data_IF_016135712598
#
_entry.id   IF_016135712598
#
_cell.length_a   1.000
_cell.length_b   1.000
_cell.length_c   1.000
_cell.angle_alpha   90.00
_cell.angle_beta   90.00
_cell.angle_gamma   90.00
#
_symmetry.space_group_name_H-M   'P 1'
#
loop_
_entity.id
_entity.type
_entity.pdbx_description
1 polymer ?
#
# COMPACT_ATOMS: atom_id res chain seq x y z
N UNK A 1 -14.70 -2.71 28.71
CA UNK A 1 -15.12 -2.75 27.25
C UNK A 1 -14.43 -4.34 26.74
N UNK A 2 -14.91 -4.32 25.72
CA UNK A 2 -13.83 -5.30 24.45
C UNK A 2 -13.16 -4.37 23.99
N UNK A 3 -11.62 -4.83 23.88
CA UNK A 3 -10.66 -4.37 23.14
C UNK A 3 -11.20 -4.19 21.73
N UNK A 4 -11.36 -2.87 21.00
CA UNK A 4 -11.84 -2.84 19.13
C UNK A 4 -10.47 -3.58 18.75
N UNK A 5 -10.53 -4.25 17.59
CA UNK A 5 -9.40 -4.66 16.60
C UNK A 5 -9.65 -3.86 15.64
N UNK A 6 -8.94 -3.56 15.15
CA UNK A 6 -8.41 -2.47 14.10
C UNK A 6 -7.20 -2.77 13.31
N UNK A 7 -7.61 -3.14 11.86
CA UNK A 7 -6.34 -3.14 11.28
C UNK A 7 -6.22 -1.88 9.95
N UNK A 8 -5.24 -1.02 9.48
CA UNK A 8 -4.76 -0.08 8.71
C UNK A 8 -4.18 -0.97 7.81
N UNK A 9 -4.20 -0.55 6.47
CA UNK A 9 -4.08 -1.16 5.23
C UNK A 9 -3.62 0.05 4.33
N UNK A 10 -2.10 0.59 4.62
CA UNK A 10 -1.90 2.06 3.73
C UNK A 10 -0.83 0.81 2.72
N UNK A 11 -1.52 1.65 1.40
CA UNK A 11 -1.37 0.89 0.15
C UNK A 11 -2.07 -0.45 0.26
N UNK A 12 -3.11 -0.01 0.35
CA UNK A 12 -3.87 -1.58 0.08
C UNK A 12 -4.02 -2.46 -1.42
N UNK A 13 -3.48 -1.73 -2.41
CA UNK A 13 -3.33 -2.13 -4.28
C UNK A 13 -4.97 -2.46 -3.95
N UNK A 14 -5.23 -3.78 -4.71
CA UNK A 14 -6.33 -4.93 -5.25
C UNK A 14 -7.07 -5.08 -4.19
N UNK A 15 -6.59 -5.12 -2.96
CA UNK A 15 -6.64 -5.51 -1.26
C UNK A 15 -6.27 -7.20 -1.32
N UNK A 16 -5.01 -7.70 -1.85
CA UNK A 16 -4.49 -8.26 -1.69
C UNK A 16 -3.79 -8.54 -0.35
N UNK A 17 -2.95 -7.55 0.55
CA UNK A 17 -2.50 -7.10 1.67
C UNK A 17 -3.49 -7.43 2.99
N UNK A 18 -4.35 -6.63 2.43
CA UNK A 18 -6.13 -6.59 3.42
C UNK A 18 -6.31 -8.48 3.49
N UNK A 19 -6.26 -9.03 2.19
CA UNK A 19 -6.79 -10.50 2.28
C UNK A 19 -5.78 -11.21 3.19
N UNK A 20 -4.89 -10.97 3.17
CA UNK A 20 -3.92 -11.65 3.65
C UNK A 20 -3.30 -11.47 5.15
N UNK A 21 -3.59 -10.33 5.92
CA UNK A 21 -3.82 -10.03 6.92
C UNK A 21 -5.06 -10.72 7.65
N UNK A 22 -6.81 -10.55 7.17
CA UNK A 22 -7.23 -10.89 7.15
C UNK A 22 -7.24 -12.54 7.66
N UNK A 23 -6.91 -13.23 6.62
CA UNK A 23 -6.35 -14.73 7.22
C UNK A 23 -5.28 -15.17 8.30
N UNK A 24 -3.88 -14.19 8.12
CA UNK A 24 -3.24 -14.17 9.12
C UNK A 24 -3.66 -14.32 10.65
N UNK A 25 -4.55 -13.07 11.05
CA UNK A 25 -5.36 -12.81 12.20
C UNK A 25 -6.72 -13.63 12.54
N UNK A 26 -6.89 -14.26 11.66
CA UNK A 26 -8.21 -14.81 11.23
C UNK A 26 -9.46 -14.15 11.36
N UNK A 27 -9.20 -12.89 11.48
CA UNK A 27 -9.97 -11.67 11.55
C UNK A 27 -11.67 -12.09 10.73
N UNK A 28 -12.28 -12.08 12.59
CA UNK A 28 -14.11 -12.09 11.93
C UNK A 28 -14.59 -10.86 11.94
N UNK A 29 -15.71 -10.41 12.34
CA UNK A 29 -16.73 -9.63 11.99
C UNK A 29 -16.72 -8.34 12.72
N UNK A 30 -15.86 -8.74 14.27
CA UNK A 30 -15.50 -7.54 15.14
C UNK A 30 -14.49 -6.39 15.14
N UNK A 31 -13.34 -7.27 13.93
CA UNK A 31 -12.17 -6.25 13.30
C UNK A 31 -12.89 -5.02 12.17
N UNK A 32 -12.47 -4.06 12.69
CA UNK A 32 -13.22 -2.56 11.82
C UNK A 32 -11.40 -2.22 11.13
N UNK A 33 -11.71 -2.08 9.69
CA UNK A 33 -10.83 -2.35 8.97
C UNK A 33 -10.95 -0.95 7.96
N UNK A 34 -9.49 -0.19 7.47
CA UNK A 34 -9.47 0.61 7.10
C UNK A 34 -7.82 0.81 6.08
N UNK A 35 -8.88 0.74 4.90
CA UNK A 35 -7.87 0.78 3.63
C UNK A 35 -7.64 2.14 2.77
N UNK A 36 -6.27 2.41 2.70
CA UNK A 36 -5.79 3.45 1.80
C UNK A 36 -5.42 3.34 0.30
N UNK A 37 -5.64 4.15 -0.43
CA UNK A 37 -5.16 3.57 -1.92
C UNK A 37 -5.19 4.51 -2.28
N UNK A 38 -3.79 5.49 -3.04
CA UNK A 38 -3.60 7.00 -3.29
C UNK A 38 -3.78 6.72 -5.35
N UNK A 39 -3.55 5.66 -5.49
CA UNK A 39 -3.92 5.66 -6.94
C UNK A 39 -5.19 4.90 -7.35
N UNK A 40 -6.04 6.07 -8.04
CA UNK A 40 -7.26 6.28 -8.24
C UNK A 40 -7.78 5.26 -9.34
N UNK A 41 -7.16 4.66 -10.11
CA UNK A 41 -7.26 3.52 -11.07
C UNK A 41 -7.26 2.43 -10.38
N UNK A 42 -5.94 2.34 -9.68
CA UNK A 42 -6.30 1.28 -8.39
C UNK A 42 -7.26 0.89 -7.37
N UNK A 43 -8.05 2.14 -7.08
CA UNK A 43 -8.65 2.58 -6.09
C UNK A 43 -9.78 1.79 -6.51
N UNK A 44 -10.36 2.27 -7.46
CA UNK A 44 -11.69 1.91 -8.32
C UNK A 44 -11.29 0.52 -8.72
N UNK A 45 -10.63 -0.07 -9.15
CA UNK A 45 -10.91 -1.44 -9.37
C UNK A 45 -10.48 -2.45 -8.45
N UNK A 46 -10.37 -1.97 -7.01
CA UNK A 46 -10.31 -2.68 -5.81
C UNK A 46 -11.90 -1.98 -5.24
N UNK A 47 -12.66 -1.08 -5.31
CA UNK A 47 -13.67 -1.49 -4.90
C UNK A 47 -15.15 -1.85 -5.79
N UNK A 48 -14.38 -2.28 -6.96
CA UNK A 48 -14.84 -3.11 -7.74
C UNK A 48 -15.01 -4.73 -7.18
N UNK A 49 -13.38 -4.66 -7.04
CA UNK A 49 -13.43 -5.88 -6.90
C UNK A 49 -13.78 -6.83 -5.51
N UNK A 50 -14.27 -5.83 -4.23
CA UNK A 50 -14.55 -6.03 -2.75
C UNK A 50 -15.62 -6.79 -2.76
N UNK A 51 -16.79 -6.43 -4.39
CA UNK A 51 -17.87 -6.37 -4.35
C UNK A 51 -18.48 -7.75 -5.31
N UNK A 52 -16.86 -8.56 -5.77
CA UNK A 52 -16.94 -9.81 -6.46
C UNK A 52 -16.61 -10.68 -5.62
N UNK A 53 -17.37 -12.32 -6.53
CA UNK A 53 -17.19 -13.41 -5.67
C UNK A 53 -15.99 -13.59 -5.30
N UNK A 54 -15.08 -13.47 -6.11
CA UNK A 54 -13.17 -13.78 -6.30
C UNK A 54 -12.87 -13.51 -5.10
N UNK A 55 -13.25 -12.49 -4.41
CA UNK A 55 -12.24 -11.51 -3.01
C UNK A 55 -13.63 -11.74 -1.88
N UNK A 56 -14.49 -13.07 -1.57
CA UNK A 56 -15.30 -13.39 -0.59
C UNK A 56 -14.59 -13.23 0.56
N UNK A 57 -13.40 -13.54 0.71
CA UNK A 57 -12.61 -13.05 2.00
C UNK A 57 -12.82 -11.42 2.68
N UNK A 58 -13.13 -10.47 1.55
CA UNK A 58 -13.06 -9.32 1.91
C UNK A 58 -14.81 -9.19 1.80
N UNK A 59 -15.79 -9.52 1.26
CA UNK A 59 -17.07 -9.32 1.21
C UNK A 59 -18.58 -9.13 2.32
N UNK A 60 -17.81 -9.85 3.61
CA UNK A 60 -18.67 -9.62 4.76
C UNK A 60 -17.93 -9.21 5.83
N UNK A 61 -16.74 -8.42 5.47
CA UNK A 61 -16.01 -7.74 6.61
C UNK A 61 -15.92 -5.96 6.63
N UNK A 62 -16.34 -5.36 7.42
CA UNK A 62 -16.60 -4.11 8.48
C UNK A 62 -15.52 -3.45 7.70
N UNK A 63 -15.07 -2.66 6.13
CA UNK A 63 -14.39 -2.67 5.36
C UNK A 63 -14.73 -0.82 4.91
N UNK A 64 -13.79 0.01 5.70
CA UNK A 64 -13.87 1.17 5.17
C UNK A 64 -12.42 1.83 4.41
N UNK A 65 -12.97 1.95 2.99
CA UNK A 65 -11.72 2.07 2.00
C UNK A 65 -11.89 3.56 1.48
N UNK A 66 -10.71 3.94 1.60
CA UNK A 66 -10.60 5.85 1.46
C UNK A 66 -9.44 6.02 -0.16
N UNK A 67 -9.81 6.90 -0.90
CA UNK A 67 -8.88 6.83 -2.48
C UNK A 67 -8.09 8.37 -1.90
N UNK A 68 -7.24 7.84 -0.91
CA UNK A 68 -6.22 8.96 0.03
C UNK A 68 -4.79 8.33 0.07
N UNK A 69 -3.83 9.27 -0.25
CA UNK A 69 -2.19 9.58 0.10
C UNK A 69 -1.99 9.04 1.59
N UNK A 70 -1.70 8.13 2.21
CA UNK A 70 -0.89 8.09 3.32
C UNK A 70 0.62 9.01 3.91
N UNK A 71 0.45 10.22 4.10
CA UNK A 71 1.35 10.80 3.89
C UNK A 71 1.70 11.90 5.40
N UNK A 72 2.36 12.61 5.84
CA UNK A 72 2.38 13.53 6.87
C UNK A 72 1.34 15.06 6.92
N UNK A 73 0.84 15.09 6.17
CA UNK A 73 0.22 16.04 6.21
C UNK A 73 -1.44 16.16 5.23
N UNK A 74 -2.42 17.05 5.70
CA UNK A 74 -3.69 16.69 4.80
C UNK A 74 -3.80 18.07 3.84
N UNK A 75 -2.30 18.01 3.31
CA UNK A 75 -2.52 19.37 2.12
C UNK A 75 -2.52 18.79 0.37
N UNK A 76 -2.76 17.58 0.89
CA UNK A 76 -2.54 16.70 -0.76
C UNK A 76 -1.63 16.57 -0.77
N UNK A 77 -0.92 15.36 -1.89
CA UNK A 77 -0.15 15.37 -2.64
C UNK A 77 0.06 15.97 -4.00
N UNK A 78 1.03 15.87 -4.52
CA UNK A 78 1.60 15.09 -6.40
C UNK A 78 1.86 13.94 -5.97
N UNK A 79 1.15 12.94 -6.76
CA UNK A 79 1.50 10.92 -6.90
C UNK A 79 2.04 11.25 -8.51
N UNK A 80 3.39 10.22 -8.53
CA UNK A 80 3.46 9.52 -9.87
C UNK A 80 3.24 8.49 -10.04
N UNK A 81 2.22 8.29 -11.37
CA UNK A 81 2.06 6.84 -11.32
C UNK A 81 2.21 6.21 -12.35
N UNK A 82 2.70 4.97 -12.10
CA UNK A 82 3.38 3.92 -12.89
C UNK A 82 2.53 3.04 -13.37
N UNK A 83 3.00 2.48 -14.75
CA UNK A 83 2.26 1.34 -15.47
C UNK A 83 2.92 0.84 -16.57
N UNK A 84 2.72 -0.46 -17.41
CA UNK A 84 3.26 -0.84 -18.32
C UNK A 84 2.56 0.12 -19.44
N UNK A 85 3.49 0.37 -20.51
CA UNK A 85 2.85 0.98 -21.75
C UNK A 85 2.78 -0.05 -22.89
N UNK A 86 1.62 -0.12 -24.19
CA UNK A 86 1.60 -1.13 -24.95
C UNK A 86 2.69 -1.66 -26.10
N UNK A 87 3.79 -0.13 -25.39
CA UNK A 87 5.29 -0.64 -26.47
C UNK A 87 6.13 -1.61 -25.61
N UNK A 88 6.10 -1.52 -24.54
CA UNK A 88 6.59 -2.76 -23.89
C UNK A 88 6.25 -4.15 -23.54
N UNK A 89 4.55 -3.97 -23.62
CA UNK A 89 4.26 -5.39 -23.55
C UNK A 89 4.06 -6.11 -25.24
N UNK A 90 4.47 -5.59 -26.40
CA UNK A 90 4.67 -6.27 -27.30
C UNK A 90 6.16 -6.23 -27.67
N UNK A 91 6.87 -5.18 -26.81
CA UNK A 91 8.75 -5.39 -27.29
C UNK A 91 9.10 -6.41 -26.68
N UNK A 92 9.68 -6.52 -25.57
CA UNK A 92 10.35 -6.66 -24.28
C UNK A 92 10.23 -8.20 -23.59
N UNK A 93 9.54 -8.91 -24.24
CA UNK A 93 9.05 -10.52 -23.44
C UNK A 93 8.34 -11.48 -24.46
N UNK A 94 8.79 -12.79 -24.51
CA UNK A 94 7.93 -13.51 -24.97
C UNK A 94 6.38 -14.15 -24.57
N UNK A 95 5.62 -14.80 -25.03
CA UNK A 95 4.47 -14.97 -24.85
C UNK A 95 4.00 -15.55 -23.58
N UNK A 96 5.12 -16.12 -23.16
CA UNK A 96 4.77 -16.97 -21.45
C UNK A 96 4.99 -15.50 -20.77
N UNK A 97 5.48 -14.60 -20.76
CA UNK A 97 5.58 -12.83 -19.97
C UNK A 97 4.20 -12.64 -20.19
N UNK A 98 3.71 -12.52 -21.61
CA UNK A 98 2.07 -12.41 -21.72
C UNK A 98 1.20 -12.58 -20.95
N UNK A 99 0.95 -13.93 -20.98
CA UNK A 99 0.12 -14.99 -20.58
C UNK A 99 0.26 -14.65 -18.93
N UNK A 100 1.81 -14.51 -18.43
CA UNK A 100 1.70 -14.54 -16.77
C UNK A 100 1.43 -12.96 -16.79
N UNK A 101 1.65 -12.03 -17.09
CA UNK A 101 0.47 -10.40 -17.23
C UNK A 101 -0.70 -10.65 -17.63
N UNK A 102 -0.98 -11.54 -17.92
CA UNK A 102 -2.95 -11.61 -18.16
C UNK A 102 -3.48 -11.92 -17.51
N UNK A 103 -2.43 -12.85 -16.81
CA UNK A 103 -3.39 -13.98 -15.50
C UNK A 103 -2.98 -12.69 -14.26
N UNK A 104 -2.06 -12.19 -13.91
CA UNK A 104 -1.63 -11.16 -13.16
C UNK A 104 -2.43 -9.94 -12.86
N UNK A 105 -3.10 -9.51 -14.28
CA UNK A 105 -4.28 -8.34 -14.26
C UNK A 105 -5.48 -8.85 -14.65
N UNK A 106 -6.02 -9.93 -14.88
CA UNK A 106 -7.12 -10.16 -14.97
C UNK A 106 -7.54 -11.12 -13.74
N UNK A 107 -7.08 -11.75 -13.29
CA UNK A 107 -6.86 -11.93 -11.77
C UNK A 107 -6.73 -11.15 -10.21
N UNK A 108 -5.95 -10.30 -10.80
CA UNK A 108 -6.21 -8.91 -9.44
C UNK A 108 -6.87 -7.90 -10.26
N UNK A 109 -6.70 -7.79 -11.02
CA UNK A 109 -7.77 -6.38 -11.38
C UNK A 109 -8.85 -6.57 -11.94
N UNK A 110 -9.47 -7.89 -12.45
CA UNK A 110 -10.57 -8.02 -13.44
C UNK A 110 -10.48 -6.89 -14.76
N UNK A 111 -9.53 -6.67 -15.02
CA UNK A 111 -9.25 -5.93 -16.49
C UNK A 111 -8.93 -6.90 -17.31
N UNK A 112 -9.47 -6.77 -18.63
CA UNK A 112 -8.68 -7.12 -20.13
C UNK A 112 -7.01 -6.84 -20.09
N UNK A 113 -6.05 -7.30 -20.34
CA UNK A 113 -4.75 -6.98 -20.63
C UNK A 113 -5.18 -5.54 -21.39
N UNK A 114 -5.62 -5.19 -22.48
CA UNK A 114 -5.76 -4.30 -23.28
C UNK A 114 -6.43 -3.30 -22.55
N UNK A 115 -7.56 -3.39 -21.56
CA UNK A 115 -7.76 -2.45 -20.81
C UNK A 115 -6.74 -1.55 -19.57
N UNK A 116 -5.88 -2.62 -19.46
CA UNK A 116 -4.81 -2.14 -18.08
C UNK A 116 -3.47 -1.63 -18.65
N UNK A 117 -3.11 -2.12 -20.14
CA UNK A 117 -2.43 -1.33 -20.26
C UNK A 117 -2.39 0.16 -20.77
N UNK A 118 -3.71 0.49 -20.92
CA UNK A 118 -4.21 2.12 -20.88
C UNK A 118 -4.07 3.05 -19.32
N UNK A 119 -4.25 2.69 -18.20
CA UNK A 119 -4.25 2.76 -17.28
C UNK A 119 -3.19 2.39 -16.27
N UNK A 120 -2.36 3.75 -15.68
CA UNK A 120 -1.56 3.24 -15.19
C UNK A 120 -1.64 2.62 -13.55
N UNK A 121 -1.77 1.09 -13.56
CA UNK A 121 -2.15 0.62 -12.31
C UNK A 121 -1.20 -0.17 -11.62
N UNK A 122 0.37 0.08 -11.28
CA UNK A 122 1.07 -0.30 -10.93
C UNK A 122 1.31 -0.23 -9.62
N UNK A 123 1.49 -0.78 -8.97
CA UNK A 123 1.56 -0.68 -7.84
C UNK A 123 2.79 0.30 -7.23
N UNK A 124 4.12 0.03 -7.60
CA UNK A 124 4.70 0.71 -7.84
C UNK A 124 4.58 2.62 -8.06
N UNK A 125 3.93 2.79 -8.32
CA UNK A 125 3.21 4.64 -8.09
C UNK A 125 3.48 5.34 -6.60
N UNK A 126 3.94 6.54 -6.60
CA UNK A 126 4.79 6.68 -5.37
C UNK A 126 4.19 8.52 -5.61
N UNK A 127 4.43 9.00 -3.80
CA UNK A 127 4.56 10.63 -4.07
C UNK A 127 5.64 11.07 -5.01
N UNK A 128 5.27 12.01 -5.47
CA UNK A 128 6.15 12.58 -6.84
C UNK A 128 7.81 13.07 -6.30
N UNK A 129 7.98 13.46 -5.17
CA UNK A 129 9.03 14.17 -4.40
C UNK A 129 10.09 12.73 -4.07
N UNK A 130 9.54 11.51 -4.28
CA UNK A 130 10.08 10.51 -3.97
C UNK A 130 10.64 9.42 -5.19
N UNK A 131 10.45 10.21 -6.43
CA UNK A 131 10.20 9.14 -7.70
C UNK A 131 11.77 9.31 -8.30
N UNK A 132 12.48 10.48 -7.88
CA UNK A 132 13.84 10.59 -8.57
C UNK A 132 14.56 9.52 -7.50
N UNK A 133 14.46 9.03 -6.42
CA UNK A 133 14.90 8.27 -5.10
C UNK A 133 15.03 6.84 -5.66
N UNK A 134 13.86 6.63 -6.31
CA UNK A 134 13.83 5.11 -6.76
C UNK A 134 14.12 4.67 -8.10
N UNK A 135 15.95 4.00 -8.03
CA UNK A 135 16.73 3.28 -8.53
C UNK A 135 16.67 1.93 -8.95
N UNK A 136 15.47 1.85 -9.88
CA UNK A 136 14.92 0.84 -10.42
C UNK A 136 16.09 0.27 -11.83
N UNK A 137 16.86 -0.71 -11.20
CA UNK A 137 18.17 -1.51 -11.99
C UNK A 137 17.49 -3.01 -12.12
N UNK A 138 16.03 -3.33 -11.99
CA UNK A 138 15.99 -4.80 -12.54
C UNK A 138 15.55 -4.74 -14.07
N UNK A 139 15.78 -5.59 -14.74
CA UNK A 139 15.09 -5.69 -16.09
C UNK A 139 13.40 -6.14 -15.71
N UNK A 140 12.62 -6.48 -15.15
CA UNK A 140 11.48 -6.49 -14.94
C UNK A 140 10.97 -4.59 -14.87
N UNK A 141 11.68 -4.10 -14.03
CA UNK A 141 11.27 -2.70 -13.26
C UNK A 141 11.63 -1.59 -15.00
N UNK A 142 12.39 -1.98 -16.08
CA UNK A 142 12.18 -1.24 -17.24
C UNK A 142 11.12 -1.14 -17.84
N UNK A 143 10.20 -2.29 -18.07
CA UNK A 143 8.60 -2.45 -18.39
C UNK A 143 8.05 -0.96 -17.85
N UNK A 144 8.18 -0.71 -16.62
CA UNK A 144 7.31 0.38 -16.10
C UNK A 144 7.78 1.48 -16.33
N UNK A 145 6.89 2.85 -16.96
CA UNK A 145 7.08 3.83 -17.49
C UNK A 145 6.18 4.55 -16.40
N UNK A 146 6.90 5.95 -15.79
CA UNK A 146 6.23 6.88 -15.46
C UNK A 146 5.40 7.52 -16.42
N UNK A 147 3.62 7.60 -16.27
CA UNK A 147 2.91 8.28 -16.56
C UNK A 147 2.66 9.61 -17.02
N UNK A 148 2.00 9.99 -15.83
CA UNK A 148 1.42 11.28 -15.26
C UNK A 148 1.83 11.52 -13.91
N UNK A 149 1.90 13.08 -13.72
CA UNK A 149 2.18 13.43 -11.57
C UNK A 149 -0.13 13.91 -11.52
N UNK A 150 -0.48 13.38 -10.72
CA UNK A 150 -2.07 14.17 -10.30
C UNK A 150 -2.03 14.21 -8.86
N UNK A 151 -2.80 14.93 -8.52
CA UNK A 151 -2.91 15.19 -7.61
C UNK A 151 -4.03 14.48 -6.62
N UNK A 152 -3.16 13.99 -5.57
CA UNK A 152 -4.33 13.26 -4.72
C UNK A 152 -4.44 14.07 -3.54
N UNK A 153 -5.64 13.34 -2.67
CA UNK A 153 -5.70 13.83 -1.19
C UNK A 153 -5.18 12.95 -0.45
N UNK A 154 -4.33 13.41 0.22
CA UNK A 154 -3.39 12.69 1.43
C UNK A 154 -4.31 13.10 2.83
N UNK A 155 -3.50 12.15 3.95
CA UNK A 155 -3.61 12.72 5.05
C UNK A 155 -2.61 12.56 6.11
N UNK A 156 -2.65 13.10 7.14
CA UNK A 156 -1.47 12.92 8.54
C UNK A 156 -1.66 11.47 8.83
N UNK A 157 -1.16 10.33 8.64
CA UNK A 157 -1.78 9.32 9.42
C UNK A 157 -1.37 9.14 11.14
N UNK A 158 -0.14 10.20 11.41
CA UNK A 158 -0.05 10.25 12.58
C UNK A 158 -1.32 10.59 13.85
N UNK A 159 -1.59 11.55 13.40
CA UNK A 159 -2.77 12.66 13.76
C UNK A 159 -4.14 11.71 13.57
N UNK A 160 -4.79 11.05 12.43
CA UNK A 160 -5.17 10.44 12.27
C UNK A 160 -5.86 9.12 13.06
N UNK A 161 -4.24 8.47 13.48
CA UNK A 161 -4.32 7.84 14.61
C UNK A 161 -4.51 7.85 15.67
N UNK A 162 -4.26 8.82 16.33
CA UNK A 162 -4.35 9.79 17.67
C UNK A 162 -5.69 10.17 17.65
N UNK A 163 -6.56 10.71 17.09
CA UNK A 163 -7.64 11.09 17.04
C UNK A 163 -9.18 10.60 16.46
N UNK A 164 -8.42 9.14 15.98
CA UNK A 164 -9.64 7.89 15.97
C UNK A 164 -9.76 6.80 17.03
N UNK A 165 -8.48 6.49 17.59
CA UNK A 165 -8.24 5.27 18.24
C UNK A 165 -7.64 5.57 19.60
N UNK A 166 -7.59 4.72 20.37
CA UNK A 166 -7.25 4.11 21.72
C UNK A 166 -5.83 3.63 22.20
N UNK A 167 -5.14 3.74 22.53
CA UNK A 167 -3.72 3.03 23.08
C UNK A 167 -4.47 1.91 23.89
N UNK A 168 -5.76 1.46 24.29
CA UNK A 168 -6.20 0.38 24.76
C UNK A 168 -6.55 -0.79 23.10
N UNK A 169 -7.11 0.09 21.80
CA UNK A 169 -7.20 -0.62 20.96
C UNK A 169 -6.16 -1.44 20.83
N UNK A 170 -6.86 -2.46 19.64
CA UNK A 170 -5.34 -3.84 18.96
C UNK A 170 -5.29 -3.02 17.81
N UNK A 171 -4.28 -2.25 17.09
CA UNK A 171 -3.82 -2.21 16.43
C UNK A 171 -3.12 -2.62 15.60
N UNK A 172 -3.01 -3.42 13.84
CA UNK A 172 -2.64 -3.65 13.38
C UNK A 172 -2.20 -3.21 12.08
N UNK A 173 -0.96 -2.93 11.61
CA UNK A 173 -0.40 -2.01 10.74
C UNK A 173 -0.17 -2.65 9.83
N UNK A 174 -0.44 -2.60 8.67
CA UNK A 174 0.15 -2.79 6.83
C UNK A 174 0.53 -2.06 6.37
N UNK A 175 1.84 -1.82 6.04
CA UNK A 175 2.03 -0.30 5.39
C UNK A 175 3.14 -1.10 4.22
N UNK A 176 2.64 -0.35 3.25
CA UNK A 176 3.35 -0.34 1.83
C UNK A 176 3.36 0.21 0.58
N UNK A 177 3.62 1.78 0.98
CA UNK A 177 3.37 2.65 0.55
C UNK A 177 4.62 3.75 -0.24
N UNK A 178 5.64 2.85 -1.43
CA UNK A 178 6.16 2.90 -2.45
C UNK A 178 7.43 3.88 -1.67
N UNK A 179 7.79 3.74 -0.47
CA UNK A 179 8.69 4.46 0.08
C UNK A 179 8.68 5.97 0.74
N UNK A 180 6.89 6.29 1.43
CA UNK A 180 6.61 6.63 2.09
C UNK A 180 6.70 6.22 3.69
N UNK A 181 7.07 5.39 3.91
CA UNK A 181 7.07 4.84 4.90
C UNK A 181 8.27 5.55 5.79
N UNK A 182 9.68 6.21 4.86
CA UNK A 182 10.47 6.68 5.18
C UNK A 182 10.24 8.28 5.79
N UNK A 183 8.97 8.64 5.82
CA UNK A 183 8.66 9.94 6.10
C UNK A 183 7.40 9.82 7.02
N UNK A 184 6.42 8.91 6.85
CA UNK A 184 5.75 8.42 7.74
C UNK A 184 5.59 8.04 9.31
N UNK A 185 6.70 6.80 9.04
CA UNK A 185 6.98 6.43 10.70
C UNK A 185 7.89 7.68 11.40
N UNK A 186 9.22 8.29 10.37
CA UNK A 186 9.61 9.04 11.67
C UNK A 186 8.30 10.17 12.27
N UNK A 187 7.73 10.41 11.73
CA UNK A 187 6.47 11.02 12.08
C UNK A 187 5.41 10.34 13.32
N UNK A 188 5.60 9.41 12.99
CA UNK A 188 3.98 8.74 14.37
C UNK A 188 5.14 8.06 15.21
N UNK A 189 6.43 8.36 15.11
CA UNK A 189 7.61 7.79 16.29
C UNK A 189 7.59 9.15 17.04
N UNK A 190 7.56 10.26 16.47
CA UNK A 190 8.32 11.68 16.77
C UNK A 190 6.73 12.42 17.78
N UNK A 191 5.55 11.73 17.30
CA UNK A 191 3.83 12.34 17.59
C UNK A 191 3.64 11.61 18.71
N UNK A 192 4.33 10.20 19.12
CA UNK A 192 3.76 8.94 19.65
C UNK A 192 2.73 8.18 19.22
N UNK A 193 2.29 8.38 17.96
CA UNK A 193 1.36 7.49 17.20
C UNK A 193 1.95 6.31 17.39
N UNK A 194 3.06 5.55 17.21
CA UNK A 194 3.11 4.13 17.15
C UNK A 194 3.35 3.99 18.07
N UNK A 195 3.07 4.21 19.32
CA UNK A 195 2.81 3.28 20.40
C UNK A 195 1.15 2.95 20.60
N UNK A 196 0.54 3.47 19.76
CA UNK A 196 -1.38 2.57 18.95
C UNK A 196 -1.18 1.26 18.94
N UNK A 197 0.39 1.06 18.01
CA UNK A 197 0.32 0.10 16.97
C UNK A 197 0.76 -1.11 18.07
N UNK A 198 0.16 -2.31 17.75
CA UNK A 198 0.63 -3.74 18.41
C UNK A 198 1.53 -4.28 17.46
N UNK A 199 1.13 -4.39 16.48
CA UNK A 199 1.92 -5.19 14.95
C UNK A 199 1.83 -4.30 14.11
N UNK A 200 3.01 -4.01 13.27
CA UNK A 200 3.47 -3.85 12.13
C UNK A 200 3.90 -4.66 11.08
N UNK A 201 3.43 -4.70 10.12
CA UNK A 201 3.92 -5.58 8.98
C UNK A 201 4.28 -4.46 7.19
N UNK A 202 5.33 -4.02 7.64
CA UNK A 202 6.10 -3.08 6.40
C UNK A 202 6.87 -3.71 5.49
N UNK A 203 6.85 -3.14 4.09
CA UNK A 203 7.48 -3.57 3.37
C UNK A 203 8.43 -2.15 3.31
N UNK A 204 9.75 -2.80 3.31
CA UNK A 204 10.96 -1.72 3.42
C UNK A 204 11.56 -1.45 1.91
N UNK A 205 11.41 -0.31 0.95
CA UNK A 205 11.96 -0.08 -0.09
C UNK A 205 13.28 0.72 -0.21
N UNK A 206 14.12 0.12 0.95
CA UNK A 206 15.40 0.46 0.98
C UNK A 206 16.30 -0.32 -0.60
N UNK A 207 15.67 -1.76 -0.95
CA UNK A 207 16.25 -2.26 -2.36
C UNK A 207 15.82 -1.24 -3.31
N UNK A 208 15.01 -0.94 -3.79
CA UNK A 208 14.72 0.90 -4.72
C UNK A 208 15.13 1.55 -4.18
N UNK A 209 15.68 1.98 -3.20
CA UNK A 209 16.08 3.17 -2.32
C UNK A 209 17.43 3.47 -1.72
N UNK A 210 18.39 3.09 -1.98
CA UNK A 210 19.87 2.68 -1.65
C UNK A 210 20.09 3.84 -0.48
N UNK A 211 20.09 4.51 -0.82
CA UNK A 211 19.71 5.80 0.34
C UNK A 211 19.26 5.63 1.53
N UNK A 212 18.44 5.00 1.76
CA UNK A 212 17.52 4.82 2.82
C UNK A 212 17.91 3.23 3.78
N UNK A 213 19.03 2.95 3.43
CA UNK A 213 19.14 1.36 4.02
C UNK A 213 19.77 1.99 5.31
N UNK A 214 20.07 2.84 5.46
CA UNK A 214 20.80 2.83 7.28
C UNK A 214 19.08 3.69 8.01
N UNK A 215 18.34 4.29 7.61
CA UNK A 215 17.51 4.57 7.84
C UNK A 215 16.27 3.53 8.14
N UNK A 216 16.13 2.62 7.37
CA UNK A 216 15.11 1.27 7.30
C UNK A 216 16.11 0.83 9.14
N UNK A 217 17.27 0.11 9.78
CA UNK A 217 17.65 -0.05 10.64
C UNK A 217 17.20 0.91 12.03
N UNK A 218 17.15 2.19 11.81
CA UNK A 218 16.75 3.39 12.51
C UNK A 218 15.56 3.11 12.76
N UNK A 219 14.58 2.84 12.04
CA UNK A 219 13.29 2.58 12.23
C UNK A 219 12.93 1.26 12.75
N UNK A 220 13.09 0.52 11.91
CA UNK A 220 12.80 -1.08 12.87
C UNK A 220 12.74 -1.05 14.41
N UNK A 221 14.06 -0.06 14.67
CA UNK A 221 14.89 -0.27 16.37
C UNK A 221 13.83 0.95 16.95
N UNK A 222 13.52 1.95 16.17
CA UNK A 222 12.37 3.09 16.98
C UNK A 222 11.48 2.33 17.24
N UNK A 223 10.32 1.61 16.34
CA UNK A 223 9.31 0.67 16.49
C UNK A 223 9.50 -0.59 17.68
N UNK A 224 10.46 -1.22 17.83
CA UNK A 224 10.64 -2.06 18.79
C UNK A 224 10.71 -1.48 20.17
N UNK A 225 11.16 -0.32 20.24
CA UNK A 225 11.56 0.52 20.96
C UNK A 225 10.20 0.49 21.79
N UNK A 226 9.16 1.19 21.07
CA UNK A 226 7.73 1.39 20.88
C UNK A 226 7.15 0.14 21.18
N UNK A 227 7.35 -0.87 21.38
CA UNK A 227 7.06 -2.34 21.85
C UNK A 227 6.40 -2.94 20.65
N UNK A 228 6.08 -2.63 19.52
CA UNK A 228 5.71 -2.56 18.04
C UNK A 228 6.23 -4.33 17.73
N UNK A 229 5.16 -4.83 17.35
CA UNK A 229 5.84 -6.68 17.01
C UNK A 229 5.73 -6.44 15.35
N UNK A 230 6.81 -6.31 15.08
CA UNK A 230 6.81 -6.61 13.70
C UNK A 230 7.09 -8.02 12.75
N UNK A 231 6.41 -7.97 12.01
CA UNK A 231 6.33 -9.19 11.33
C UNK A 231 7.17 -9.13 9.58
N UNK A 232 7.19 -10.11 9.14
CA UNK A 232 7.36 -10.05 7.74
C UNK A 232 6.22 -9.78 6.74
N UNK A 233 6.59 -8.74 5.97
CA UNK A 233 5.99 -7.99 4.87
C UNK A 233 6.82 -7.77 3.35
N UNK A 234 6.35 -8.35 1.69
CA UNK A 234 7.26 -8.24 0.96
C UNK A 234 7.96 -9.50 0.39
#
# INVERSE_FOLDING_TARGET
MARRKILIDCGTHLGMGCSQMIKHFEMDQEWEIFGFEANPYVFDAYVKNIKSEKYSVLTDKNIKIENKAVWISDEGVEFSLRGITQYHYDNYYGDDWKNDLATMVGEHNGLEVGEALKVPWDGGSCVSQLKNKINDTSERDKLYEWHEDVKVESFNLSQWIIDNFSSDDFIVLKMDIEGSEYEVLPKMIKDGSINYIDHAFIEWHDWVMPEYRSRTSELMNGLQNANVQLGGWG
#
